data_IF_208204482456
#
_entry.id   IF_208204482456
#
_cell.length_a   1.000
_cell.length_b   1.000
_cell.length_c   1.000
_cell.angle_alpha   90.00
_cell.angle_beta   90.00
_cell.angle_gamma   90.00
#
_symmetry.space_group_name_H-M   'P 1'
#
loop_
_entity.id
_entity.type
_entity.pdbx_description
1 polymer ?
#
# COMPACT_ATOMS: atom_id res chain seq x y z
N UNK A 1 -27.28 38.40 35.39
CA UNK A 1 -28.49 37.75 34.92
C UNK A 1 -28.38 36.84 33.63
N UNK A 2 -28.08 35.41 34.06
CA UNK A 2 -28.47 34.23 33.69
C UNK A 2 -28.89 34.19 32.11
N UNK A 3 -28.45 33.05 31.19
CA UNK A 3 -28.38 31.39 31.53
C UNK A 3 -27.62 31.30 30.11
N UNK A 4 -26.88 30.30 29.99
CA UNK A 4 -27.09 28.59 29.45
C UNK A 4 -27.62 28.80 27.70
N UNK A 5 -26.74 28.36 26.62
CA UNK A 5 -26.39 27.34 26.47
C UNK A 5 -27.21 26.64 24.59
N UNK A 6 -26.45 26.68 23.73
CA UNK A 6 -26.38 25.40 22.78
C UNK A 6 -25.51 26.52 22.07
N UNK A 7 -24.87 24.99 21.49
CA UNK A 7 -24.65 23.83 21.48
C UNK A 7 -24.15 23.07 20.15
N UNK A 8 -23.20 22.22 20.28
CA UNK A 8 -22.41 21.31 19.22
C UNK A 8 -20.90 22.25 18.27
N UNK A 9 -20.28 21.81 19.26
CA UNK A 9 -19.21 20.56 18.50
C UNK A 9 -19.40 20.20 17.55
N UNK A 10 -19.04 20.73 16.98
CA UNK A 10 -19.34 19.85 15.23
C UNK A 10 -17.63 19.50 15.33
N UNK A 11 -17.37 18.22 16.44
CA UNK A 11 -16.85 17.19 16.27
C UNK A 11 -16.36 16.29 15.26
N UNK A 12 -15.47 16.25 14.55
CA UNK A 12 -14.38 15.76 13.73
C UNK A 12 -15.31 14.29 13.97
N UNK A 13 -16.32 14.30 12.72
CA UNK A 13 -16.68 12.32 12.51
C UNK A 13 -16.93 12.69 11.27
N UNK A 14 -15.84 13.10 10.26
CA UNK A 14 -16.18 11.93 8.85
C UNK A 14 -16.06 10.76 9.40
N UNK A 15 -17.42 10.08 8.33
CA UNK A 15 -17.83 8.83 8.89
C UNK A 15 -16.28 8.18 8.26
N UNK A 16 -15.80 7.72 9.33
CA UNK A 16 -14.69 6.23 8.73
C UNK A 16 -16.02 5.19 8.98
N UNK A 17 -16.18 5.00 7.48
CA UNK A 17 -16.84 3.40 7.23
C UNK A 17 -15.80 2.72 7.52
N UNK A 18 -14.79 2.83 8.31
CA UNK A 18 -13.75 1.51 8.54
C UNK A 18 -14.93 0.36 9.58
N UNK A 19 -14.82 -0.88 8.29
CA UNK A 19 -14.37 -2.28 8.53
C UNK A 19 -13.25 -2.59 8.55
N UNK A 20 -12.26 -2.35 9.12
CA UNK A 20 -10.99 -3.18 8.89
C UNK A 20 -11.60 -4.52 9.36
N UNK A 21 -11.99 -5.30 8.68
CA UNK A 21 -12.10 -6.97 9.22
C UNK A 21 -10.56 -7.58 9.64
N UNK A 22 -10.74 -8.56 10.81
CA UNK A 22 -9.13 -9.00 11.35
C UNK A 22 -8.64 -9.52 10.41
N UNK A 23 -8.41 -9.87 9.28
CA UNK A 23 -7.70 -10.48 8.04
C UNK A 23 -7.10 -9.20 7.26
N UNK A 24 -6.41 -8.52 7.98
CA UNK A 24 -5.61 -7.06 6.92
C UNK A 24 -4.50 -8.17 5.83
N UNK A 25 -5.59 -7.94 4.63
CA UNK A 25 -4.72 -8.80 3.44
C UNK A 25 -2.63 -7.75 3.83
N UNK A 26 -2.37 -8.23 3.66
CA UNK A 26 -1.56 -7.98 3.75
C UNK A 26 -0.62 -7.06 2.26
N UNK A 27 -1.09 -7.93 1.21
CA UNK A 27 -0.77 -7.84 -0.07
C UNK A 27 -1.69 -6.26 0.04
N UNK A 28 -2.73 -5.94 -0.20
CA UNK A 28 -3.38 -4.52 -0.23
C UNK A 28 -2.80 -3.38 0.46
N UNK A 29 -2.70 -3.85 2.15
CA UNK A 29 -2.21 -2.92 3.31
C UNK A 29 -0.34 -2.93 3.43
N UNK A 30 -0.06 -3.54 3.06
CA UNK A 30 1.90 -3.16 2.70
C UNK A 30 2.29 -3.44 1.38
N UNK A 31 1.83 -4.73 0.34
CA UNK A 31 2.58 -4.65 -0.59
C UNK A 31 2.22 -3.87 -1.40
N UNK A 32 0.85 -3.31 -2.18
CA UNK A 32 0.53 -2.67 -2.91
C UNK A 32 0.92 -0.99 -2.63
N UNK A 33 1.07 -0.32 -1.30
CA UNK A 33 1.89 0.64 -1.07
C UNK A 33 3.34 0.81 -1.49
N UNK A 34 3.93 -0.11 -1.36
CA UNK A 34 5.13 -0.28 -1.34
C UNK A 34 5.50 -0.65 -2.89
N UNK A 35 4.77 -1.10 -3.40
CA UNK A 35 5.06 -0.90 -5.14
C UNK A 35 4.74 0.18 -5.77
N UNK A 36 4.00 0.98 -4.68
CA UNK A 36 3.68 2.67 -5.31
C UNK A 36 4.93 3.10 -5.53
N UNK A 37 5.81 3.10 -4.92
CA UNK A 37 6.66 3.88 -4.22
C UNK A 37 7.59 3.52 -5.28
N UNK A 38 7.73 2.31 -5.39
CA UNK A 38 9.03 1.62 -6.71
C UNK A 38 8.51 2.22 -8.03
N UNK A 39 9.88 2.81 -9.11
CA UNK A 39 9.23 3.12 -10.03
C UNK A 39 9.21 2.21 -11.19
N UNK A 40 7.94 2.18 -11.51
CA UNK A 40 7.11 1.35 -12.90
C UNK A 40 8.60 0.68 -13.63
N UNK A 41 9.09 1.37 -13.93
CA UNK A 41 10.45 0.65 -14.90
C UNK A 41 11.47 -0.09 -14.40
N UNK A 42 11.32 -0.12 -12.88
CA UNK A 42 12.13 -0.85 -12.27
C UNK A 42 11.60 -2.51 -12.06
N UNK A 43 10.06 -2.54 -11.76
CA UNK A 43 9.45 -3.76 -11.64
C UNK A 43 9.03 -4.20 -12.73
N UNK A 44 9.16 -3.32 -14.08
CA UNK A 44 9.06 -3.65 -15.69
C UNK A 44 10.42 -4.49 -15.69
N UNK A 45 11.40 -4.22 -15.69
CA UNK A 45 12.74 -4.88 -15.58
C UNK A 45 13.09 -6.09 -14.63
N UNK A 46 12.18 -5.63 -13.54
CA UNK A 46 12.46 -7.18 -12.42
C UNK A 46 11.59 -8.06 -13.11
N UNK A 47 10.44 -8.09 -13.35
CA UNK A 47 9.58 -9.00 -13.91
C UNK A 47 9.20 -9.07 -15.13
N UNK A 48 10.74 -8.78 -15.97
CA UNK A 48 10.62 -9.42 -17.70
C UNK A 48 9.98 -10.56 -17.60
N UNK A 49 9.01 -10.42 -18.88
CA UNK A 49 9.02 -12.21 -19.30
C UNK A 49 7.68 -12.71 -17.92
N UNK A 50 7.29 -12.39 -17.26
CA UNK A 50 6.47 -12.70 -16.29
C UNK A 50 5.23 -11.84 -16.02
N UNK A 51 5.10 -10.43 -15.90
CA UNK A 51 4.54 -9.63 -15.85
C UNK A 51 4.02 -8.42 -17.19
N UNK A 52 3.21 -8.03 -17.06
CA UNK A 52 3.38 -6.81 -18.64
C UNK A 52 3.23 -6.22 -17.67
N UNK A 53 3.87 -5.21 -18.26
CA UNK A 53 3.76 -3.47 -18.06
C UNK A 53 2.29 -2.87 -17.49
N UNK A 54 1.16 -3.34 -18.06
CA UNK A 54 0.10 -3.16 -17.75
C UNK A 54 -0.57 -4.12 -16.44
N UNK A 55 -0.29 -5.34 -16.59
CA UNK A 55 -0.59 -5.95 -15.17
C UNK A 55 0.13 -5.28 -14.16
N UNK A 56 1.12 -4.67 -14.17
CA UNK A 56 1.73 -4.30 -13.22
C UNK A 56 1.30 -2.78 -12.32
N UNK A 57 0.66 -1.96 -13.63
CA UNK A 57 -0.15 -0.73 -13.35
C UNK A 57 -1.26 -1.02 -12.66
N UNK A 58 -1.92 -2.33 -13.04
CA UNK A 58 -3.28 -2.53 -12.56
C UNK A 58 -3.01 -3.21 -10.82
N UNK A 59 -1.82 -4.10 -10.35
CA UNK A 59 -1.43 -4.75 -9.39
C UNK A 59 -1.16 -3.15 -8.60
N UNK A 60 -0.96 -2.06 -9.01
CA UNK A 60 0.00 -1.01 -8.19
C UNK A 60 -0.99 -0.03 -8.21
N UNK A 61 -2.23 -0.14 -8.72
CA UNK A 61 -3.87 0.03 -8.37
C UNK A 61 -4.41 -0.28 -7.51
N UNK A 62 -3.99 -1.82 -7.13
CA UNK A 62 -4.86 -1.95 -5.95
C UNK A 62 -6.03 -2.87 -6.52
N UNK A 63 -6.30 -2.49 -8.12
CA UNK A 63 -7.20 -3.24 -8.77
C UNK A 63 -7.24 -4.56 -8.93
N UNK A 64 -6.50 -5.28 -8.87
CA UNK A 64 -6.08 -7.21 -9.47
C UNK A 64 -5.33 -7.64 -8.57
N UNK A 65 -5.70 -9.07 -8.31
CA UNK A 65 -4.97 -9.77 -6.80
C UNK A 65 -3.85 -10.53 -8.16
N UNK A 66 -2.39 -10.38 -7.84
CA UNK A 66 -1.68 -11.82 -8.69
C UNK A 66 -2.18 -12.90 -8.34
N UNK A 67 -1.84 -13.85 -8.72
CA UNK A 67 -1.38 -15.25 -8.28
C UNK A 67 -0.22 -15.36 -7.59
N UNK A 68 -0.80 -16.69 -6.58
CA UNK A 68 -0.05 -16.51 -5.21
C UNK A 68 1.43 -16.54 -5.68
N UNK A 69 2.11 -17.36 -6.70
CA UNK A 69 3.53 -17.14 -7.21
C UNK A 69 3.86 -15.66 -7.73
N UNK A 70 2.91 -14.83 -8.17
CA UNK A 70 3.14 -13.36 -8.73
C UNK A 70 3.28 -12.96 -7.28
N UNK A 71 2.77 -12.75 -6.42
CA UNK A 71 2.44 -12.17 -4.61
C UNK A 71 3.73 -12.47 -4.39
N UNK A 72 4.32 -14.02 -4.24
CA UNK A 72 5.56 -14.57 -3.45
C UNK A 72 6.71 -13.18 -3.96
N UNK A 73 6.72 -13.05 -5.34
CA UNK A 73 8.11 -12.67 -6.20
C UNK A 73 8.03 -11.13 -5.89
N UNK A 74 6.72 -10.61 -5.86
CA UNK A 74 6.40 -9.21 -5.92
C UNK A 74 7.06 -8.83 -4.33
N UNK A 75 6.80 -9.76 -3.19
CA UNK A 75 6.62 -9.52 -1.65
C UNK A 75 8.27 -9.58 -1.44
N UNK A 76 9.14 -10.27 -2.39
CA UNK A 76 10.54 -10.43 -2.04
C UNK A 76 10.94 -9.16 -3.12
N UNK A 77 10.96 -9.10 -4.01
CA UNK A 77 11.17 -7.59 -4.55
C UNK A 77 11.19 -6.52 -3.58
N UNK A 78 9.80 -6.30 -2.91
CA UNK A 78 9.47 -5.24 -2.08
C UNK A 78 10.37 -5.04 -0.16
N UNK A 79 10.55 -6.57 -0.25
CA UNK A 79 11.39 -6.85 0.78
C UNK A 79 12.82 -6.53 0.88
N UNK A 80 13.29 -6.55 -0.87
CA UNK A 80 14.59 -6.68 -0.76
C UNK A 80 14.87 -5.34 -0.62
N UNK A 81 14.17 -4.42 -1.38
CA UNK A 81 14.42 -2.90 -1.50
C UNK A 81 13.74 -2.36 0.11
N UNK A 82 12.98 -2.82 0.75
CA UNK A 82 13.17 -2.36 2.24
C UNK A 82 14.58 -2.54 3.03
N UNK A 83 15.03 -3.89 2.76
CA UNK A 83 16.56 -4.03 3.45
C UNK A 83 17.19 -3.07 3.24
N UNK A 84 17.74 -2.91 1.58
CA UNK A 84 18.34 -2.47 1.24
C UNK A 84 18.54 -0.83 1.80
N UNK A 85 17.67 0.21 2.20
CA UNK A 85 17.06 0.93 2.92
C UNK A 85 17.97 1.26 4.33
N UNK A 86 18.32 0.33 4.94
CA UNK A 86 19.05 0.36 6.58
C UNK A 86 20.41 0.28 6.33
N UNK A 87 21.51 0.93 5.24
CA UNK A 87 22.72 0.82 5.41
C UNK A 87 23.19 1.38 4.73
N UNK A 88 22.98 3.34 4.89
CA UNK A 88 23.76 4.12 4.61
C UNK A 88 22.95 5.50 4.87
N UNK A 89 23.32 5.57 6.14
CA UNK A 89 23.27 6.54 7.03
C UNK A 89 25.11 6.06 8.01
N UNK A 90 26.00 6.43 7.64
CA UNK A 90 27.47 6.85 8.27
C UNK A 90 28.55 6.98 7.20
N UNK A 91 29.24 8.21 7.77
CA UNK A 91 30.36 8.58 7.10
C UNK A 91 29.85 10.00 6.58
#
# INVERSE_FOLDING_TARGET
>A
MKDVESGLIHSAQSVYTEYPDPRRDEWQTKIVPALKQIPLNFLVESCTGRLSRRALIDLRAGRSRPHGRNEEMLSAIVKQLGTTRTTERKG
#
